data_IF_987515141615
#
_entry.id   IF_987515141615
#
_cell.length_a   1.000
_cell.length_b   1.000
_cell.length_c   1.000
_cell.angle_alpha   90.00
_cell.angle_beta   90.00
_cell.angle_gamma   90.00
#
_symmetry.space_group_name_H-M   'P 1'
#
loop_
_entity.id
_entity.type
_entity.pdbx_description
1 polymer ?
#
# COMPACT_ATOMS: atom_id res chain seq x y z
N UNK A 1 -8.03 -17.69 -7.86
CA UNK A 1 -7.27 -16.75 -8.48
C UNK A 1 -6.59 -15.30 -7.22
N UNK A 2 -5.45 -15.46 -7.36
CA UNK A 2 -5.02 -14.78 -6.18
C UNK A 2 -5.27 -12.73 -7.09
N UNK A 3 -5.35 -11.60 -6.37
CA UNK A 3 -5.63 -10.72 -6.95
C UNK A 3 -4.41 -9.91 -7.25
N UNK A 4 -4.99 -9.27 -8.64
CA UNK A 4 -3.57 -8.49 -9.36
C UNK A 4 -3.04 -7.18 -8.55
N UNK A 5 -1.87 -6.94 -8.72
CA UNK A 5 -1.39 -5.85 -8.26
C UNK A 5 -1.76 -4.48 -8.59
N UNK A 6 -2.15 -4.44 -9.96
CA UNK A 6 -3.73 -3.38 -9.69
C UNK A 6 -5.03 -3.56 -8.87
N UNK A 7 -5.51 -4.58 -8.76
CA UNK A 7 -6.53 -4.61 -7.71
C UNK A 7 -6.48 -4.18 -6.09
N UNK A 8 -4.63 -4.27 -5.80
CA UNK A 8 -4.84 -3.63 -4.73
C UNK A 8 -4.32 -2.26 -4.45
N UNK A 9 -4.03 -1.61 -5.58
CA UNK A 9 -4.10 -0.21 -5.80
C UNK A 9 -5.33 0.45 -5.97
N UNK A 10 -6.50 0.08 -6.46
CA UNK A 10 -7.71 0.57 -7.15
C UNK A 10 -8.40 0.02 -5.77
N UNK A 11 -7.85 -0.73 -4.66
CA UNK A 11 -8.58 -0.33 -2.89
C UNK A 11 -8.34 0.73 -2.22
N UNK A 12 -7.10 1.21 -2.49
CA UNK A 12 -5.89 1.89 -1.38
C UNK A 12 -6.84 3.13 -2.19
N UNK A 13 -6.71 3.33 -3.61
CA UNK A 13 -7.32 4.32 -4.16
C UNK A 13 -8.74 4.64 -3.26
N UNK A 14 -9.38 3.52 -3.64
CA UNK A 14 -10.93 3.94 -3.14
C UNK A 14 -10.89 3.76 -0.92
N UNK A 15 -10.29 3.21 -0.51
CA UNK A 15 -9.98 3.55 1.09
C UNK A 15 -9.87 5.05 1.09
N UNK A 16 -8.59 5.84 0.62
CA UNK A 16 -8.07 7.15 0.91
C UNK A 16 -9.49 8.02 0.84
N UNK A 17 -10.03 7.95 -0.75
CA UNK A 17 -11.07 9.05 -1.13
C UNK A 17 -11.95 8.35 -0.11
N UNK A 18 -12.92 7.92 0.34
CA UNK A 18 -13.23 7.10 0.99
C UNK A 18 -13.39 8.01 2.45
N UNK A 19 -11.66 7.81 2.78
CA UNK A 19 -11.24 8.93 4.06
C UNK A 19 -11.62 10.18 4.13
N UNK A 20 -11.14 11.00 3.06
CA UNK A 20 -11.52 12.46 2.96
C UNK A 20 -13.19 12.48 2.85
N UNK A 21 -13.69 12.19 2.32
CA UNK A 21 -15.04 11.82 2.59
C UNK A 21 -15.85 11.93 3.70
N UNK A 22 -15.54 11.04 4.29
CA UNK A 22 -15.92 11.05 6.09
C UNK A 22 -15.21 12.41 7.02
N UNK A 23 -14.18 12.53 6.45
CA UNK A 23 -13.09 13.57 7.19
C UNK A 23 -13.48 14.84 7.18
N UNK A 24 -13.81 15.09 6.13
CA UNK A 24 -14.36 16.58 5.18
C UNK A 24 -15.08 17.47 6.44
N UNK A 25 -16.09 17.19 7.35
CA UNK A 25 -16.54 18.00 8.04
C UNK A 25 -15.76 18.25 8.71
N UNK A 26 -14.83 17.92 9.26
CA UNK A 26 -13.78 18.10 10.41
C UNK A 26 -13.95 17.21 11.85
N UNK A 27 -12.85 17.55 12.60
CA UNK A 27 -12.65 17.25 13.93
C UNK A 27 -14.12 17.45 14.87
N UNK A 28 -14.29 18.17 14.81
CA UNK A 28 -15.56 18.15 16.11
C UNK A 28 -16.51 16.95 15.90
N UNK A 29 -17.25 16.99 13.89
CA UNK A 29 -18.32 16.56 13.66
C UNK A 29 -17.71 14.61 13.33
N UNK A 30 -16.16 14.90 13.40
CA UNK A 30 -15.67 12.79 13.48
C UNK A 30 -15.86 12.81 14.07
N UNK A 31 -15.81 13.36 15.89
CA UNK A 31 -15.19 12.46 16.73
C UNK A 31 -16.88 12.45 17.41
N UNK A 32 -17.75 13.20 17.31
CA UNK A 32 -19.49 12.72 17.48
C UNK A 32 -20.19 11.81 16.97
N UNK A 33 -19.44 11.46 15.66
CA UNK A 33 -20.45 10.26 15.06
C UNK A 33 -19.22 8.97 15.21
N UNK A 34 -19.33 8.17 16.13
CA UNK A 34 -18.83 7.04 16.52
C UNK A 34 -18.95 5.91 14.93
N UNK A 35 -19.28 6.06 14.07
CA UNK A 35 -19.81 4.94 13.04
C UNK A 35 -19.24 5.76 11.77
N UNK A 36 -19.12 7.03 11.28
CA UNK A 36 -17.78 7.47 10.84
C UNK A 36 -16.55 7.27 10.80
N UNK A 37 -16.21 7.22 12.33
CA UNK A 37 -14.83 6.49 12.67
C UNK A 37 -14.93 5.04 12.69
N UNK A 38 -15.60 4.21 12.96
CA UNK A 38 -15.82 3.20 12.48
C UNK A 38 -15.42 2.61 10.70
N UNK A 39 -16.01 3.32 10.46
CA UNK A 39 -15.99 3.50 8.72
C UNK A 39 -14.55 3.88 7.94
N UNK A 40 -14.00 5.31 9.06
CA UNK A 40 -12.52 5.31 8.32
C UNK A 40 -11.60 4.22 8.65
N UNK A 41 -11.79 3.94 10.32
CA UNK A 41 -10.99 2.67 10.94
C UNK A 41 -10.71 1.63 9.69
N UNK A 42 -11.91 0.88 8.74
CA UNK A 42 -12.01 -0.15 8.03
C UNK A 42 -11.61 0.11 6.85
N UNK A 43 -11.35 1.51 6.55
CA UNK A 43 -10.79 1.74 5.56
C UNK A 43 -9.29 2.23 5.42
N UNK A 44 -8.64 2.48 6.75
CA UNK A 44 -7.22 1.99 7.15
C UNK A 44 -7.16 0.61 7.14
N UNK A 45 -7.67 -0.37 7.86
CA UNK A 45 -7.17 -1.60 6.99
C UNK A 45 -7.41 -2.22 5.91
N UNK A 46 -8.30 -1.72 4.93
CA UNK A 46 -8.17 -2.30 4.13
C UNK A 46 -7.00 -1.57 3.12
N UNK A 47 -6.63 -0.65 3.88
CA UNK A 47 -5.11 0.14 3.04
C UNK A 47 -4.15 -0.59 3.25
N UNK A 48 -3.81 -1.07 4.95
CA UNK A 48 -3.04 -2.21 5.02
C UNK A 48 -2.79 -3.47 4.73
N UNK A 49 -4.28 -3.88 4.38
CA UNK A 49 -3.90 -5.59 3.79
C UNK A 49 -3.58 -5.37 2.34
N UNK A 50 -3.93 -4.34 1.52
CA UNK A 50 -3.31 -3.96 0.41
C UNK A 50 -2.38 -3.67 0.19
N UNK A 51 -1.54 -3.05 0.98
CA UNK A 51 0.06 -2.67 0.86
C UNK A 51 0.85 -4.09 1.52
N UNK A 52 0.46 -4.72 2.59
CA UNK A 52 1.44 -5.96 2.94
C UNK A 52 0.64 -6.87 1.92
N UNK A 53 -0.02 -6.86 0.87
CA UNK A 53 -0.08 -8.10 0.07
C UNK A 53 0.64 -7.35 -1.41
N UNK A 54 0.97 -6.62 -1.54
CA UNK A 54 1.46 -6.09 -2.77
C UNK A 54 3.18 -6.05 -2.59
N UNK A 55 3.96 -6.29 -1.10
CA UNK A 55 4.94 -6.30 -0.88
C UNK A 55 5.63 -8.04 -1.08
N UNK A 56 4.51 -8.49 -0.40
CA UNK A 56 4.40 -10.16 -0.86
C UNK A 56 4.81 -10.60 -2.45
N UNK A 57 3.89 -9.97 -3.02
CA UNK A 57 4.07 -10.50 -4.65
C UNK A 57 5.39 -10.00 -5.08
N UNK A 58 6.29 -8.42 -4.71
CA UNK A 58 7.00 -7.71 -4.90
C UNK A 58 8.23 -8.82 -4.55
N UNK A 59 8.50 -9.07 -3.08
CA UNK A 59 9.22 -9.94 -3.05
C UNK A 59 9.57 -11.35 -3.89
N UNK A 60 8.46 -11.94 -4.08
CA UNK A 60 8.33 -13.25 -4.53
C UNK A 60 8.88 -13.45 -6.07
N UNK A 61 8.56 -12.22 -6.54
CA UNK A 61 8.95 -11.92 -7.66
C UNK A 61 10.56 -11.46 -7.86
N UNK A 62 10.75 -11.18 -7.07
CA UNK A 62 12.40 -10.90 -6.99
C UNK A 62 13.53 -12.14 -6.39
N UNK A 63 12.82 -13.09 -5.32
CA UNK A 63 12.99 -14.33 -5.05
C UNK A 63 12.97 -15.18 -6.18
N UNK A 64 12.00 -15.54 -6.92
CA UNK A 64 12.10 -16.20 -8.46
C UNK A 64 12.84 -16.01 -9.46
N UNK A 65 13.76 -14.50 -9.76
CA UNK A 65 14.45 -14.47 -10.30
C UNK A 65 16.21 -14.52 -9.94
N UNK A 66 15.82 -14.90 -8.65
CA UNK A 66 17.22 -15.38 -8.48
C UNK A 66 18.52 -13.43 -7.62
N UNK A 67 17.33 -12.49 -7.73
CA UNK A 67 17.76 -11.13 -7.41
C UNK A 67 17.34 -10.62 -5.64
N UNK A 68 18.86 -10.77 -5.08
CA UNK A 68 17.95 -9.77 -3.81
C UNK A 68 17.59 -8.37 -3.94
N UNK A 69 16.61 -8.30 -3.14
CA UNK A 69 15.92 -6.47 -2.67
C UNK A 69 17.15 -5.81 -2.55
N UNK A 70 18.22 -6.04 -1.91
CA UNK A 70 19.07 -5.33 -1.50
C UNK A 70 20.86 -5.70 -2.14
N UNK A 71 20.62 -6.04 -3.68
CA UNK A 71 21.95 -6.57 -4.16
C UNK A 71 22.03 -5.13 -4.79
N UNK A 72 22.46 -3.85 -4.78
CA UNK A 72 23.30 -2.99 -6.08
C UNK A 72 24.77 -3.54 -6.33
N UNK A 73 24.55 -4.18 -7.33
CA UNK A 73 25.74 -4.77 -8.22
C UNK A 73 26.55 -3.19 -8.57
N UNK A 74 27.59 -3.43 -7.16
CA UNK A 74 28.85 -2.56 -7.94
C UNK A 74 28.66 -2.28 -9.45
N UNK A 75 28.35 -1.21 -10.16
CA UNK A 75 29.02 -1.50 -11.49
C UNK A 75 30.73 -1.10 -11.26
N UNK A 76 31.13 -2.31 -11.83
CA UNK A 76 32.51 -2.55 -11.57
C UNK A 76 32.51 -1.59 -13.06
N UNK A 77 33.15 -0.43 -13.14
CA UNK A 77 33.40 0.27 -14.69
C UNK A 77 34.78 -1.22 -14.87
N UNK A 78 34.93 -1.13 -15.93
CA UNK A 78 35.75 -2.01 -16.79
C UNK A 78 36.58 -1.10 -17.30
N UNK A 79 37.30 0.02 -16.76
CA UNK A 79 38.10 1.20 -17.32
C UNK A 79 37.89 2.56 -16.51
N UNK A 80 38.72 2.35 -15.30
CA UNK A 80 39.11 3.50 -15.27
C UNK A 80 40.97 3.47 -15.38
N UNK A 81 41.65 4.37 -15.59
CA UNK A 81 43.10 3.87 -15.68
C UNK A 81 44.02 3.86 -15.18
#
# INVERSE_FOLDING_TARGET
MKPRDEDYMHHILGAISSIEAYTAEGETAFMVDRKTQDAVIRNLEIIGEAAGNWGQTTVSRFRNRGLSPFFRAPQLDRNTP
#
